data_IF_019671984854
#
_entry.id   IF_019671984854
#
_cell.length_a   1.000
_cell.length_b   1.000
_cell.length_c   1.000
_cell.angle_alpha   90.00
_cell.angle_beta   90.00
_cell.angle_gamma   90.00
#
_symmetry.space_group_name_H-M   'P 1'
#
loop_
_entity.id
_entity.type
_entity.pdbx_description
1 polymer ?
#
# COMPACT_ATOMS: atom_id res chain seq x y z
N UNK A 1 -6.69 10.62 -16.42
CA UNK A 1 -7.05 9.57 -16.07
C UNK A 1 -5.83 8.92 -15.35
N UNK A 2 -6.40 8.16 -14.27
CA UNK A 2 -4.98 7.87 -13.27
C UNK A 2 -4.06 6.57 -13.94
N UNK A 3 -2.77 6.89 -13.95
CA UNK A 3 -1.35 6.39 -14.42
C UNK A 3 -1.47 5.02 -13.92
N UNK A 4 -1.46 3.93 -14.76
CA UNK A 4 -1.39 2.56 -14.28
C UNK A 4 0.29 2.45 -13.88
N UNK A 5 0.48 2.79 -14.65
CA UNK A 5 2.50 2.53 -14.51
C UNK A 5 2.31 3.19 -13.21
N UNK A 6 2.42 4.13 -12.83
CA UNK A 6 2.86 5.14 -11.67
C UNK A 6 2.20 4.35 -10.42
N UNK A 7 0.90 3.40 -10.53
CA UNK A 7 0.52 2.99 -9.17
C UNK A 7 1.34 1.45 -9.11
N UNK A 8 1.60 0.92 -10.55
CA UNK A 8 2.27 -0.35 -10.24
C UNK A 8 3.94 -0.09 -9.73
N UNK A 9 4.30 1.02 -10.15
CA UNK A 9 6.19 1.36 -10.07
C UNK A 9 5.92 1.88 -8.49
N UNK A 10 4.87 2.40 -7.87
CA UNK A 10 4.61 2.53 -6.52
C UNK A 10 5.06 1.60 -5.71
N UNK A 11 4.00 0.33 -5.89
CA UNK A 11 3.67 -0.82 -5.53
C UNK A 11 4.80 -1.73 -5.43
N UNK A 12 5.21 -2.47 -6.94
CA UNK A 12 6.88 -2.50 -6.05
C UNK A 12 7.85 -2.03 -5.64
N UNK A 13 7.89 -0.93 -5.40
CA UNK A 13 8.91 -0.05 -4.55
C UNK A 13 8.57 -0.41 -3.23
N UNK A 14 7.17 -0.19 -2.64
CA UNK A 14 6.73 -0.90 -1.27
C UNK A 14 6.54 -1.94 -1.19
N UNK A 15 6.42 -3.04 -2.02
CA UNK A 15 6.28 -4.53 -1.45
C UNK A 15 7.90 -4.74 -1.19
N UNK A 16 9.30 -4.24 -2.09
CA UNK A 16 10.32 -4.59 -1.49
C UNK A 16 11.27 -3.95 0.16
N UNK A 17 10.49 -3.40 0.49
CA UNK A 17 10.63 -2.61 1.72
C UNK A 17 10.22 -4.08 2.75
N UNK A 18 10.95 -4.01 3.71
CA UNK A 18 10.85 -4.94 4.64
C UNK A 18 10.06 -4.26 6.09
N UNK A 19 8.90 -4.52 5.98
CA UNK A 19 7.92 -3.70 7.17
C UNK A 19 7.25 -4.57 7.97
N UNK A 20 7.33 -6.17 7.96
CA UNK A 20 6.99 -7.39 8.96
C UNK A 20 6.39 -6.80 10.50
N UNK A 21 5.51 -7.00 10.94
CA UNK A 21 4.96 -6.76 12.16
C UNK A 21 5.73 -8.11 13.20
N UNK A 22 6.30 -7.71 14.75
CA UNK A 22 6.46 -8.16 15.87
C UNK A 22 5.13 -8.47 16.57
N UNK A 23 4.07 -10.01 16.35
CA UNK A 23 3.20 -9.98 17.66
C UNK A 23 3.55 -10.05 18.79
N UNK A 24 4.81 -10.68 19.54
CA UNK A 24 5.34 -10.45 20.18
C UNK A 24 5.96 -9.60 21.27
N UNK A 25 5.74 -8.06 20.49
CA UNK A 25 5.81 -6.78 20.79
C UNK A 25 4.73 -6.08 21.37
N UNK A 26 4.03 -5.57 22.39
CA UNK A 26 3.28 -5.03 22.68
C UNK A 26 3.00 -3.52 23.32
N UNK A 27 4.05 -3.00 23.42
CA UNK A 27 4.34 -2.11 24.11
C UNK A 27 5.57 -1.02 23.37
N UNK A 28 5.67 -1.31 22.05
CA UNK A 28 6.24 -0.44 21.59
C UNK A 28 5.66 -0.29 19.95
N UNK A 29 5.62 1.06 19.61
CA UNK A 29 4.86 1.32 18.11
C UNK A 29 5.98 2.23 17.33
N UNK A 30 6.51 1.71 16.67
CA UNK A 30 5.68 0.20 15.47
C UNK A 30 6.54 -0.37 16.40
N UNK A 31 5.40 -1.99 16.21
CA UNK A 31 6.59 -3.17 16.88
C UNK A 31 7.91 -3.16 16.13
N UNK A 32 7.85 -3.12 14.85
CA UNK A 32 9.48 -3.27 14.28
C UNK A 32 10.13 -1.83 13.82
N UNK A 33 11.43 -1.48 14.10
CA UNK A 33 11.85 -0.44 13.67
C UNK A 33 11.90 -0.26 12.59
N UNK A 34 11.93 -1.14 11.76
CA UNK A 34 11.69 -1.29 10.05
C UNK A 34 10.65 -0.76 9.09
N UNK A 35 9.36 -0.83 10.16
CA UNK A 35 8.33 0.13 9.35
C UNK A 35 8.31 1.51 9.22
N UNK A 36 9.31 1.83 10.07
CA UNK A 36 9.67 3.34 9.94
C UNK A 36 10.07 4.25 8.44
N UNK A 37 11.17 2.59 7.80
CA UNK A 37 11.98 3.27 6.52
C UNK A 37 10.45 3.34 5.35
N UNK A 38 9.80 2.71 5.21
CA UNK A 38 8.25 3.12 4.56
C UNK A 38 7.96 3.87 5.05
N UNK A 39 7.51 4.14 6.34
CA UNK A 39 6.62 5.51 6.55
C UNK A 39 7.48 6.86 6.38
N UNK A 40 8.91 6.75 6.37
CA UNK A 40 9.89 8.31 6.26
C UNK A 40 9.98 8.29 4.66
N UNK A 41 9.19 7.15 3.69
CA UNK A 41 9.28 7.22 2.31
C UNK A 41 8.07 7.78 1.77
N UNK A 42 7.05 7.51 2.93
CA UNK A 42 5.84 8.23 2.26
C UNK A 42 5.92 9.43 2.70
N UNK A 43 6.50 9.97 3.67
CA UNK A 43 6.48 11.23 4.73
C UNK A 43 7.22 12.08 3.21
N UNK A 44 7.95 11.48 2.51
CA UNK A 44 8.89 12.63 1.83
C UNK A 44 8.12 12.60 0.25
N UNK A 45 7.59 11.41 -0.39
CA UNK A 45 6.77 11.40 -1.47
C UNK A 45 5.34 12.17 -1.46
N UNK A 46 4.66 12.63 -0.13
CA UNK A 46 3.75 13.00 0.17
C UNK A 46 4.67 14.44 0.58
N UNK A 47 5.49 15.11 0.75
CA UNK A 47 6.11 16.49 0.66
C UNK A 47 6.02 16.71 -0.41
N UNK A 48 7.14 15.69 -1.64
CA UNK A 48 7.31 15.59 -3.28
C UNK A 48 6.02 16.08 -4.00
N UNK A 49 5.10 15.39 -3.05
CA UNK A 49 3.08 15.97 -4.55
C UNK A 49 3.22 16.89 -4.04
N UNK A 50 4.01 18.24 -3.24
CA UNK A 50 3.11 19.22 -2.58
C UNK A 50 2.21 19.16 -0.85
N UNK A 51 2.31 18.59 -0.46
CA UNK A 51 2.06 17.79 0.84
C UNK A 51 2.47 18.52 2.10
N UNK A 52 2.91 19.78 2.15
CA UNK A 52 3.56 20.67 3.42
C UNK A 52 3.23 19.93 4.81
N UNK A 53 2.43 19.65 5.18
CA UNK A 53 1.59 19.35 6.14
C UNK A 53 2.12 17.51 6.86
N UNK A 54 2.33 17.42 5.71
CA UNK A 54 2.77 15.47 5.81
C UNK A 54 4.53 15.51 6.65
N UNK A 55 3.56 14.29 7.84
CA UNK A 55 4.20 14.09 9.19
C UNK A 55 4.07 13.01 9.42
N UNK A 56 5.42 12.32 10.31
CA UNK A 56 5.10 11.07 10.94
C UNK A 56 5.65 11.35 12.68
N UNK A 57 4.52 10.76 13.34
CA UNK A 57 4.50 11.13 14.61
C UNK A 57 5.60 9.79 15.55
N UNK A 58 5.75 10.14 17.13
CA UNK A 58 6.60 9.42 17.81
C UNK A 58 6.08 7.65 17.76
N UNK A 59 4.90 7.55 17.50
CA UNK A 59 4.37 5.98 17.21
C UNK A 59 4.67 5.61 15.90
N UNK A 60 5.01 6.24 14.62
CA UNK A 60 5.23 5.61 13.34
C UNK A 60 4.23 5.93 12.60
N UNK A 61 3.06 6.72 12.59
CA UNK A 61 1.87 7.31 12.06
C UNK A 61 1.88 7.90 11.18
N UNK A 62 1.87 8.24 9.78
CA UNK A 62 1.92 9.06 8.80
C UNK A 62 0.65 9.92 8.39
N UNK A 63 0.56 11.27 8.62
CA UNK A 63 -0.52 11.94 8.30
C UNK A 63 0.06 13.05 7.50
N UNK A 64 -1.39 13.47 6.47
CA UNK A 64 -1.23 14.86 5.54
C UNK A 64 -2.44 14.81 5.25
N UNK A 65 -2.85 16.27 4.62
CA UNK A 65 -3.77 16.73 4.31
C UNK A 65 -4.12 17.24 3.38
N UNK A 66 -4.92 16.68 1.86
CA UNK A 66 -5.16 16.98 0.68
C UNK A 66 -5.90 18.38 1.19
N UNK A 67 -5.96 20.12 0.51
CA UNK A 67 -6.77 21.26 0.43
C UNK A 67 -7.65 20.75 -0.47
N UNK A 68 -8.67 21.33 0.15
CA UNK A 68 -10.26 21.48 -0.53
C UNK A 68 -9.95 22.47 -1.79
N UNK A 69 -10.61 22.24 -2.62
CA UNK A 69 -10.51 23.23 -4.10
C UNK A 69 -11.51 23.64 -4.54
N UNK A 70 -12.96 23.46 -3.49
CA UNK A 70 -13.81 23.58 -3.62
C UNK A 70 -14.66 25.18 -2.48
N UNK A 71 -15.17 25.73 -2.59
CA UNK A 71 -15.82 27.12 -1.85
C UNK A 71 -17.27 26.43 -0.67
N UNK A 72 -17.45 25.23 -1.58
CA UNK A 72 -18.31 24.71 -0.24
C UNK A 72 -17.94 23.89 0.81
N UNK A 73 -18.68 24.25 1.77
CA UNK A 73 -18.12 23.37 3.53
C UNK A 73 -19.02 22.01 3.19
N UNK A 74 -18.12 20.97 2.86
CA UNK A 74 -17.84 19.33 2.97
C UNK A 74 -17.37 18.80 4.46
N UNK A 75 -17.82 17.35 4.61
CA UNK A 75 -17.58 16.66 5.52
C UNK A 75 -15.94 16.61 5.07
N UNK A 76 -14.87 16.40 6.40
CA UNK A 76 -13.36 15.47 5.82
C UNK A 76 -13.60 14.15 5.87
N UNK A 77 -13.45 13.58 4.64
CA UNK A 77 -13.09 12.38 5.24
C UNK A 77 -11.79 11.58 4.73
N UNK A 78 -10.98 10.51 5.85
CA UNK A 78 -10.28 9.51 5.39
C UNK A 78 -9.93 8.39 4.94
N UNK A 79 -8.54 8.55 4.08
CA UNK A 79 -8.17 7.00 3.80
C UNK A 79 -7.06 6.64 4.21
N UNK A 80 -7.36 4.88 4.53
CA UNK A 80 -6.50 4.23 5.89
C UNK A 80 -6.05 3.69 4.74
N UNK A 81 -4.92 3.26 4.99
CA UNK A 81 -3.84 1.92 4.95
C UNK A 81 -2.62 1.49 6.15
N UNK A 82 -2.35 0.37 6.52
CA UNK A 82 -1.17 0.37 7.14
C UNK A 82 0.37 -0.22 6.34
N UNK A 83 1.18 0.21 7.29
CA UNK A 83 2.59 -0.17 6.57
C UNK A 83 2.99 -1.09 6.79
N UNK A 84 2.77 -1.97 8.01
CA UNK A 84 3.39 -3.33 8.21
C UNK A 84 2.77 -4.43 7.55
N UNK A 85 3.53 -5.45 7.10
CA UNK A 85 3.12 -6.88 7.08
C UNK A 85 2.77 -8.04 7.69
N UNK A 86 1.97 -9.16 7.72
CA UNK A 86 1.97 -10.17 8.46
C UNK A 86 3.14 -11.15 9.05
N UNK A 87 2.76 -11.46 10.45
CA UNK A 87 4.09 -11.81 11.02
C UNK A 87 4.31 -13.25 10.52
N UNK A 88 3.37 -13.89 10.09
CA UNK A 88 2.87 -15.50 9.44
C UNK A 88 4.18 -15.94 8.22
N UNK A 89 4.77 -14.96 7.51
CA UNK A 89 5.72 -15.59 6.80
C UNK A 89 6.01 -13.85 6.20
N UNK A 90 7.58 -14.06 6.15
CA UNK A 90 8.92 -13.30 6.37
C UNK A 90 8.29 -12.22 4.44
N UNK A 91 8.67 -10.89 4.82
CA UNK A 91 8.00 -9.84 4.04
C UNK A 91 9.54 -9.51 3.78
N UNK A 92 10.60 -9.84 3.81
CA UNK A 92 12.16 -9.77 3.58
C UNK A 92 12.23 -9.64 2.00
N UNK A 93 13.40 -9.54 1.23
CA UNK A 93 13.56 -9.85 -0.19
C UNK A 93 12.30 -10.16 -1.32
N UNK A 94 11.49 -9.69 -1.28
CA UNK A 94 10.08 -9.73 -1.65
C UNK A 94 10.64 -9.61 -3.35
N UNK A 95 10.43 -10.67 -3.88
CA UNK A 95 10.50 -11.23 -5.46
C UNK A 95 9.08 -10.80 -6.40
N UNK A 96 8.81 -9.74 -6.51
CA UNK A 96 7.69 -9.75 -7.60
C UNK A 96 7.52 -10.23 -8.74
N UNK A 97 6.98 -11.14 -9.51
CA UNK A 97 6.84 -10.89 -10.69
C UNK A 97 5.32 -11.01 -11.40
N UNK A 98 5.34 -10.79 -12.94
CA UNK A 98 3.78 -10.48 -13.54
C UNK A 98 3.69 -11.98 -14.01
N UNK A 99 2.62 -12.21 -13.99
CA UNK A 99 1.84 -12.99 -15.06
C UNK A 99 0.79 -12.09 -15.81
N UNK A 100 0.93 -11.73 -16.89
CA UNK A 100 0.40 -11.27 -18.03
C UNK A 100 -0.40 -12.28 -18.78
N UNK A 101 -1.97 -11.92 -18.96
CA UNK A 101 -3.21 -12.33 -19.69
C UNK A 101 -2.61 -13.46 -19.04
N UNK A 102 -3.30 -13.84 -17.46
CA UNK A 102 -3.22 -14.97 -17.17
C UNK A 102 -4.42 -16.02 -17.37
N UNK A 103 -4.43 -17.73 -17.88
CA UNK A 103 -5.36 -18.27 -18.74
C UNK A 103 -6.46 -19.40 -17.98
N UNK A 104 -5.81 -19.12 -16.62
CA UNK A 104 -6.53 -20.01 -15.21
C UNK A 104 -5.98 -21.45 -15.37
N UNK A 105 -4.43 -21.57 -16.00
CA UNK A 105 -3.99 -22.30 -15.45
C UNK A 105 -3.15 -22.08 -14.07
N UNK A 106 -3.06 -23.24 -13.05
CA UNK A 106 -1.55 -23.28 -12.07
C UNK A 106 -0.74 -22.57 -12.47
N UNK A 107 -0.01 -21.90 -11.49
CA UNK A 107 1.38 -20.90 -11.41
C UNK A 107 2.38 -21.47 -10.47
N UNK A 108 3.40 -21.66 -10.80
CA UNK A 108 4.79 -22.49 -9.77
C UNK A 108 4.95 -21.52 -9.97
N UNK A 109 5.04 -20.87 -8.44
CA UNK A 109 5.92 -19.74 -7.40
C UNK A 109 7.60 -20.87 -7.43
N UNK A 110 7.31 -21.21 -6.92
CA UNK A 110 8.95 -22.03 -6.52
C UNK A 110 8.58 -23.51 -7.00
N UNK A 111 9.91 -23.90 -8.21
CA UNK A 111 9.78 -25.39 -8.66
C UNK A 111 10.22 -26.33 -7.54
N UNK A 112 11.71 -25.93 -7.24
CA UNK A 112 12.41 -26.05 -5.69
C UNK A 112 11.86 -26.59 -4.76
N UNK A 113 10.86 -25.65 -4.36
CA UNK A 113 10.15 -26.11 -3.21
C UNK A 113 8.72 -26.55 -3.14
N UNK A 114 8.55 -26.54 -4.56
CA UNK A 114 7.14 -27.37 -4.64
C UNK A 114 6.02 -26.39 -4.55
N UNK A 115 5.92 -25.22 -4.61
CA UNK A 115 5.40 -24.14 -4.52
C UNK A 115 4.20 -23.55 -5.49
N UNK A 116 2.75 -24.30 -5.74
CA UNK A 116 2.19 -23.29 -6.33
C UNK A 116 0.53 -22.70 -5.96
N UNK A 117 0.70 -21.96 -6.50
CA UNK A 117 -0.82 -21.42 -6.78
C UNK A 117 -2.02 -21.75 -7.60
N UNK A 118 -2.42 -22.42 -7.59
CA UNK A 118 -3.10 -23.64 -8.14
C UNK A 118 -5.04 -22.80 -7.59
N UNK A 119 -5.97 -22.54 -9.35
CA UNK A 119 -7.30 -22.55 -9.19
C UNK A 119 -7.83 -23.87 -8.74
N UNK A 120 -7.54 -25.21 -8.16
CA UNK A 120 -8.36 -25.84 -7.54
C UNK A 120 -8.50 -25.83 -5.65
N UNK A 121 -7.13 -24.97 -4.69
CA UNK A 121 -7.07 -24.24 -4.29
C UNK A 121 -7.90 -23.18 -3.71
N UNK A 122 -7.52 -22.66 -4.76
CA UNK A 122 -8.11 -20.72 -4.64
C UNK A 122 -8.60 -20.44 -5.84
N UNK A 123 -10.40 -21.23 -5.62
CA UNK A 123 -11.15 -21.31 -7.20
C UNK A 123 -11.28 -19.56 -7.60
N UNK A 124 -11.38 -18.87 -6.59
CA UNK A 124 -11.49 -17.09 -7.24
C UNK A 124 -9.87 -17.04 -8.39
N UNK A 125 -9.18 -17.68 -8.14
CA UNK A 125 -8.39 -17.32 -9.18
C UNK A 125 -9.02 -17.19 -10.70
N UNK A 126 -9.77 -17.94 -11.33
CA UNK A 126 -10.25 -18.06 -12.35
C UNK A 126 -11.22 -16.90 -12.64
N UNK A 127 -11.82 -15.84 -11.58
CA UNK A 127 -12.21 -14.72 -11.81
C UNK A 127 -11.39 -13.78 -12.60
N UNK A 128 -9.56 -13.83 -12.69
CA UNK A 128 -8.91 -13.23 -13.25
C UNK A 128 -8.51 -13.70 -14.01
N UNK A 129 -8.98 -14.23 -15.14
CA UNK A 129 -8.80 -14.49 -16.31
C UNK A 129 -8.70 -13.33 -17.28
N UNK A 130 -7.43 -13.27 -17.79
CA UNK A 130 -7.10 -12.25 -19.08
C UNK A 130 -6.75 -11.24 -18.50
N UNK A 131 -6.17 -11.04 -16.99
CA UNK A 131 -5.48 -9.95 -16.01
C UNK A 131 -4.20 -10.49 -16.18
N UNK A 132 -3.78 -9.30 -15.54
CA UNK A 132 -2.23 -9.47 -14.84
C UNK A 132 -2.35 -9.26 -13.66
N UNK A 133 -1.21 -10.58 -13.40
CA UNK A 133 -1.31 -11.04 -11.74
C UNK A 133 0.16 -10.77 -11.72
N UNK A 134 0.24 -10.02 -10.29
CA UNK A 134 1.30 -9.84 -9.63
C UNK A 134 1.58 -11.07 -8.37
N UNK A 135 2.91 -11.64 -8.47
CA UNK A 135 2.40 -13.04 -7.82
C UNK A 135 4.32 -12.67 -6.71
N UNK A 136 4.54 -13.72 -5.60
CA UNK A 136 5.60 -13.92 -5.29
C UNK A 136 7.14 -15.13 -6.50
N UNK A 137 8.05 -15.26 -5.89
CA UNK A 137 9.07 -16.03 -5.77
C UNK A 137 8.16 -17.70 -5.27
N UNK A 138 7.48 -17.22 -4.22
CA UNK A 138 6.92 -18.28 -3.39
C UNK A 138 7.62 -18.53 -1.98
N UNK A 139 8.64 -17.95 -1.85
CA UNK A 139 9.40 -17.72 -0.34
C UNK A 139 8.88 -16.60 0.51
N UNK A 140 8.44 -15.43 -0.11
CA UNK A 140 7.89 -14.10 0.90
C UNK A 140 6.26 -14.58 0.69
N UNK A 141 5.75 -13.55 1.92
CA UNK A 141 4.51 -12.70 1.31
C UNK A 141 5.01 -11.80 0.04
N UNK A 142 3.82 -11.35 -0.16
CA UNK A 142 3.86 -10.49 -1.36
C UNK A 142 3.96 -8.99 -0.74
N UNK A 143 2.84 -9.25 0.56
CA UNK A 143 3.09 -7.64 1.48
C UNK A 143 1.51 -6.82 0.59
N UNK A 144 0.82 -7.20 -0.21
CA UNK A 144 -0.17 -6.86 -1.24
C UNK A 144 -1.46 -6.46 -0.24
N UNK A 145 -1.71 -6.73 0.86
CA UNK A 145 -2.51 -6.43 2.34
C UNK A 145 -1.02 -5.91 2.89
N UNK A 146 -1.23 -4.30 3.08
CA UNK A 146 -2.07 -3.10 2.57
C UNK A 146 -0.94 -2.37 1.72
N UNK A 147 -0.05 -2.64 1.22
CA UNK A 147 1.24 -1.76 0.26
C UNK A 147 0.37 -1.52 -1.28
N UNK A 148 -0.36 -2.33 -1.10
CA UNK A 148 -1.60 -2.00 -2.84
C UNK A 148 -2.58 -0.99 -2.08
N UNK A 149 -3.08 -0.91 -1.10
CA UNK A 149 -3.82 0.20 -0.33
C UNK A 149 -2.65 1.62 -0.27
N UNK A 150 -1.75 1.27 -0.09
CA UNK A 150 -0.79 2.85 0.29
C UNK A 150 -0.85 3.44 -1.29
N UNK A 151 -0.46 2.15 -2.30
CA UNK A 151 -0.11 2.66 -3.71
C UNK A 151 -1.15 3.13 -3.87
N UNK A 152 -2.31 3.05 -4.03
CA UNK A 152 -3.87 3.72 -4.59
C UNK A 152 -4.27 4.82 -4.01
N UNK A 153 -3.84 5.06 -2.42
CA UNK A 153 -3.89 6.24 -2.01
C UNK A 153 -2.99 7.29 -2.59
N UNK A 154 -1.89 6.76 -2.85
CA UNK A 154 -0.62 7.61 -2.99
C UNK A 154 -0.85 8.58 -4.46
N UNK A 155 -1.28 7.58 -5.33
CA UNK A 155 -1.32 7.55 -6.50
C UNK A 155 -2.81 8.44 -6.94
N UNK A 156 -4.05 7.96 -6.00
CA UNK A 156 -5.42 9.38 -6.47
C UNK A 156 -4.92 10.34 -5.38
N UNK A 157 -4.00 10.77 -4.73
CA UNK A 157 -3.01 12.05 -4.23
C UNK A 157 -2.14 12.73 -5.55
N UNK A 158 -1.69 12.03 -6.01
CA UNK A 158 -1.30 12.72 -6.76
C UNK A 158 -1.84 12.88 -8.20
N UNK A 159 -2.92 12.09 -8.05
CA UNK A 159 -3.98 12.35 -9.32
C UNK A 159 -4.51 13.63 -8.72
N UNK A 160 -5.16 13.90 -7.50
CA UNK A 160 -6.01 15.15 -7.22
C UNK A 160 -4.70 15.96 -6.95
N UNK A 161 -3.66 15.97 -6.65
CA UNK A 161 -2.73 17.10 -6.33
C UNK A 161 -2.52 18.20 -7.82
N UNK A 162 -1.98 16.74 -9.18
CA UNK A 162 -1.70 17.21 -10.49
C UNK A 162 -2.75 17.86 -11.06
N UNK A 163 -4.36 17.70 -10.43
CA UNK A 163 -5.62 17.97 -11.75
C UNK A 163 -6.38 18.45 -10.74
N UNK A 164 -6.19 20.09 -10.48
CA UNK A 164 -6.82 20.93 -9.74
C UNK A 164 -8.49 20.96 -10.30
N UNK A 165 -8.68 20.96 -11.77
CA UNK A 165 -10.31 20.63 -12.01
C UNK A 165 -10.81 19.75 -11.36
N UNK A 166 -10.40 18.88 -11.12
CA UNK A 166 -10.71 17.70 -10.38
C UNK A 166 -11.57 18.37 -9.03
N UNK A 167 -13.07 18.03 -8.75
CA UNK A 167 -13.25 18.70 -7.88
C UNK A 167 -13.06 17.95 -6.34
N UNK A 168 -12.66 18.30 -5.44
CA UNK A 168 -12.10 17.48 -4.00
C UNK A 168 -12.67 17.73 -2.78
N UNK A 169 -13.53 17.36 -2.42
CA UNK A 169 -14.02 17.26 -1.21
C UNK A 169 -13.66 17.31 -0.04
N UNK A 170 -11.80 17.61 0.42
CA UNK A 170 -11.42 17.49 1.53
C UNK A 170 -11.23 18.61 2.14
N UNK A 171 -11.59 19.04 3.08
CA UNK A 171 -11.64 20.18 3.87
C UNK A 171 -10.43 20.18 4.48
N UNK A 172 -9.70 21.65 4.77
CA UNK A 172 -8.72 21.92 5.76
C UNK A 172 -9.32 21.52 6.83
N UNK A 173 -8.77 20.57 7.66
CA UNK A 173 -8.84 20.66 9.29
C UNK A 173 -7.99 20.23 9.87
N UNK A 174 -6.95 20.88 10.46
CA UNK A 174 -6.05 20.77 11.74
C UNK A 174 -6.61 19.92 12.98
N UNK A 175 -7.17 18.77 12.88
CA UNK A 175 -7.80 18.41 14.39
C UNK A 175 -7.23 16.93 14.17
N UNK A 176 -6.57 16.62 15.11
CA UNK A 176 -5.99 15.12 15.06
C UNK A 176 -7.35 14.17 15.35
N UNK A 177 -7.27 13.57 14.05
CA UNK A 177 -8.34 12.28 14.35
C UNK A 177 -7.37 11.14 14.60
N UNK A 178 -7.23 10.63 15.90
CA UNK A 178 -6.75 9.15 16.22
C UNK A 178 -7.48 8.37 15.97
N UNK A 179 -6.73 7.57 15.42
CA UNK A 179 -7.45 6.22 14.96
C UNK A 179 -7.01 5.42 16.37
N UNK A 180 -7.67 4.54 16.62
CA UNK A 180 -7.59 3.29 17.52
C UNK A 180 -7.68 2.16 16.63
N UNK A 181 -6.28 1.22 17.44
CA UNK A 181 -5.89 -0.02 17.07
C UNK A 181 -6.83 -1.27 17.39
N UNK A 182 -6.96 -2.30 17.31
CA UNK A 182 -7.55 -3.08 17.73
C UNK A 182 -6.02 -3.96 18.83
#
# INVERSE_FOLDING_TARGET
MINEKLLIDRFLRYVKIDTQADDTVSDIFPSTKKQLDLSNLLVQELKDLGLKDATIDKYGYVMATVPSNIDKKVPTIGFLAHVDTAPDMSGKDVKPRFIENYDGSEIILNKDLNVTLSPKEFPELLGYKGQTLIVTDGTTLLGADDKAGIAEIMTAIDYMMSNPEFKQCLPYRRRPVGLYHR
#
